data_IF_907276853476
#
_entry.id   IF_907276853476
#
_cell.length_a   1.000
_cell.length_b   1.000
_cell.length_c   1.000
_cell.angle_alpha   90.00
_cell.angle_beta   90.00
_cell.angle_gamma   90.00
#
_symmetry.space_group_name_H-M   'P 1'
#
loop_
_entity.id
_entity.type
_entity.pdbx_description
1 polymer ?
#
# COMPACT_ATOMS: atom_id res chain seq x y z
N UNK A 1 24.18 13.60 -12.98
CA UNK A 1 22.96 12.38 -12.25
C UNK A 1 23.36 11.45 -12.83
N UNK A 2 23.48 10.16 -12.23
CA UNK A 2 23.69 8.64 -12.51
C UNK A 2 22.11 8.62 -12.28
N UNK A 3 21.41 8.42 -13.06
CA UNK A 3 19.63 7.62 -12.88
C UNK A 3 19.71 6.25 -13.01
N UNK A 4 19.80 5.62 -12.14
CA UNK A 4 20.24 3.94 -12.26
C UNK A 4 20.76 3.12 -11.35
N UNK A 5 21.53 2.29 -11.99
CA UNK A 5 22.11 0.87 -10.87
C UNK A 5 23.30 1.77 -9.65
N UNK A 6 23.75 2.82 -9.93
CA UNK A 6 24.57 3.30 -8.47
C UNK A 6 23.87 3.95 -7.83
N UNK A 7 22.21 4.38 -7.79
CA UNK A 7 21.34 4.78 -7.01
C UNK A 7 20.84 4.01 -6.53
N UNK A 8 20.18 2.68 -6.70
CA UNK A 8 19.59 2.01 -5.83
C UNK A 8 20.17 1.09 -4.98
N UNK A 9 21.52 1.16 -4.85
CA UNK A 9 22.33 0.76 -3.19
C UNK A 9 21.87 1.52 -1.96
N UNK A 10 21.08 2.73 -2.18
CA UNK A 10 20.59 3.47 -1.46
C UNK A 10 19.20 2.89 -0.72
N UNK A 11 18.66 1.97 -1.33
CA UNK A 11 17.22 1.88 -1.06
C UNK A 11 17.07 0.65 -0.10
N UNK A 12 17.77 0.85 0.83
CA UNK A 12 17.39 -0.07 2.07
C UNK A 12 16.46 0.16 3.03
N UNK A 13 15.87 0.71 3.07
CA UNK A 13 14.34 1.47 3.96
C UNK A 13 13.09 1.10 3.42
N UNK A 14 12.20 0.26 4.41
CA UNK A 14 11.07 -0.44 3.69
C UNK A 14 9.94 0.92 4.00
N UNK A 15 9.11 1.30 3.41
CA UNK A 15 7.93 2.13 3.24
C UNK A 15 7.16 1.68 3.71
N UNK A 16 6.42 0.32 3.32
CA UNK A 16 5.43 -0.33 3.25
C UNK A 16 5.55 -1.42 4.56
N UNK A 17 4.56 -1.47 5.30
CA UNK A 17 4.80 -2.72 6.18
C UNK A 17 3.11 -3.70 5.90
N UNK A 18 2.81 -4.90 6.39
CA UNK A 18 1.68 -5.70 6.36
C UNK A 18 0.97 -4.84 6.92
N UNK A 19 -0.46 -4.51 6.69
CA UNK A 19 -1.90 -4.19 7.36
C UNK A 19 -2.51 -4.99 8.51
N UNK A 20 -2.70 -4.69 9.22
CA UNK A 20 -3.63 -5.42 10.22
C UNK A 20 -4.64 -5.39 9.55
N UNK A 21 -5.58 -4.87 9.22
CA UNK A 21 -6.83 -5.04 8.54
C UNK A 21 -6.82 -5.62 7.40
N UNK A 22 -6.40 -5.27 6.26
CA UNK A 22 -6.20 -6.25 5.17
C UNK A 22 -5.53 -7.47 4.68
N UNK A 23 -4.09 -7.52 5.64
CA UNK A 23 -3.27 -8.44 5.89
C UNK A 23 -2.35 -8.06 4.70
N UNK A 24 -2.10 -7.19 3.57
CA UNK A 24 -1.71 -6.97 2.54
C UNK A 24 -0.30 -6.27 2.93
N UNK A 25 0.67 -6.24 1.86
CA UNK A 25 1.80 -5.78 2.64
C UNK A 25 1.79 -3.30 1.79
N UNK A 26 0.87 -2.96 2.50
CA UNK A 26 0.28 -2.19 1.89
C UNK A 26 0.32 -0.66 3.01
N UNK A 27 0.94 -0.86 4.24
CA UNK A 27 0.46 -0.14 5.14
C UNK A 27 1.70 0.99 5.13
N UNK A 28 1.59 2.07 4.72
CA UNK A 28 2.39 3.23 4.83
C UNK A 28 3.19 3.42 6.43
N UNK A 29 4.46 3.29 6.57
CA UNK A 29 4.75 3.14 8.40
C UNK A 29 4.89 4.34 8.85
N UNK A 30 5.30 5.61 7.88
CA UNK A 30 5.61 6.78 8.48
C UNK A 30 3.74 8.02 8.41
N UNK A 31 2.96 7.34 7.60
CA UNK A 31 2.14 8.19 7.35
C UNK A 31 0.74 7.61 7.94
N UNK A 32 1.07 6.46 8.56
CA UNK A 32 0.30 5.51 9.32
C UNK A 32 -1.25 5.39 8.52
N UNK A 33 -1.07 4.75 7.39
CA UNK A 33 -2.35 4.99 6.53
C UNK A 33 -1.92 3.62 5.64
N UNK A 34 -2.82 2.87 5.23
CA UNK A 34 -3.06 1.36 4.22
C UNK A 34 -3.18 2.52 2.92
N UNK A 35 -2.64 2.10 1.78
CA UNK A 35 -2.76 2.45 0.54
C UNK A 35 -3.57 1.06 -0.26
N UNK A 36 -3.98 0.71 0.56
CA UNK A 36 -4.56 -0.75 -0.23
C UNK A 36 -6.19 -0.25 0.41
N UNK A 37 -6.42 -0.75 1.66
CA UNK A 37 -7.98 -1.00 2.33
C UNK A 37 -8.38 0.82 3.05
N UNK A 38 -7.40 1.63 3.22
CA UNK A 38 -7.69 2.93 3.83
C UNK A 38 -7.63 2.53 5.67
N UNK A 39 -6.92 1.61 5.81
CA UNK A 39 -6.55 1.51 7.29
C UNK A 39 -5.95 2.85 8.01
N UNK A 40 -6.22 3.33 9.04
CA UNK A 40 -5.98 4.79 9.49
C UNK A 40 -6.31 6.02 9.03
N UNK A 41 -6.72 5.91 7.77
CA UNK A 41 -7.79 7.20 7.43
C UNK A 41 -9.18 6.88 7.30
N UNK A 42 -9.57 5.65 7.27
CA UNK A 42 -11.20 5.44 7.14
C UNK A 42 -11.25 4.41 8.08
N UNK A 43 -12.64 4.84 8.24
CA UNK A 43 -13.53 3.64 8.94
C UNK A 43 -13.56 2.56 7.74
N UNK A 44 -14.36 2.81 6.96
CA UNK A 44 -14.49 2.02 5.73
C UNK A 44 -13.44 1.57 4.77
N UNK A 45 -13.63 0.51 4.23
CA UNK A 45 -12.79 -0.26 3.00
C UNK A 45 -12.35 1.14 2.01
N UNK A 46 -11.73 1.50 1.66
CA UNK A 46 -11.01 2.22 0.49
C UNK A 46 -11.56 1.33 -0.84
N UNK A 47 -12.56 1.91 -2.16
CA UNK A 47 -12.87 1.28 -2.90
C UNK A 47 -13.07 2.65 -3.61
N UNK A 48 -12.74 2.27 -5.12
CA UNK A 48 -13.13 3.60 -6.24
C UNK A 48 -13.78 2.62 -7.51
N UNK A 49 -14.80 3.54 -8.23
CA UNK A 49 -15.62 2.72 -9.28
C UNK A 49 -14.31 2.01 -10.14
N UNK A 50 -12.67 3.58 -10.57
CA UNK A 50 -12.14 3.31 -11.19
C UNK A 50 -10.98 1.81 -11.44
N UNK A 51 -10.87 1.74 -10.41
CA UNK A 51 -9.98 0.73 -9.56
C UNK A 51 -10.85 -0.99 -9.37
N UNK A 52 -10.50 -1.24 -10.46
CA UNK A 52 -11.62 -2.94 -11.38
C UNK A 52 -10.54 -3.77 -10.24
N UNK A 53 -9.41 -3.91 -10.07
CA UNK A 53 -8.70 -4.83 -9.72
C UNK A 53 -8.78 -5.28 -7.94
N UNK A 54 -9.20 -3.47 -7.59
CA UNK A 54 -9.17 -3.74 -5.85
C UNK A 54 -10.63 -4.47 -5.87
N UNK A 55 -11.78 -3.37 -6.47
CA UNK A 55 -12.88 -3.88 -6.68
C UNK A 55 -13.02 -5.90 -7.12
N UNK A 56 -12.51 -6.53 -7.94
CA UNK A 56 -12.70 -7.56 -8.17
C UNK A 56 -11.84 -8.58 -6.98
N UNK A 57 -10.58 -8.28 -6.83
CA UNK A 57 -10.03 -9.03 -5.37
C UNK A 57 -10.93 -8.88 -4.02
N UNK A 58 -12.09 -7.61 -3.61
CA UNK A 58 -12.99 -8.13 -2.53
C UNK A 58 -13.74 -9.02 -2.23
N UNK A 59 -14.38 -9.47 -3.60
CA UNK A 59 -15.10 -10.35 -3.51
C UNK A 59 -14.30 -11.79 -3.59
N UNK A 60 -13.11 -12.62 -3.24
CA UNK A 60 -12.33 -13.35 -3.55
C UNK A 60 -12.02 -14.03 -1.72
N UNK A 61 -12.49 -12.63 -0.78
CA UNK A 61 -12.01 -13.20 0.63
C UNK A 61 -13.50 -13.68 1.10
#
# INVERSE_FOLDING_TARGET
MSKGTPSMGKRQKSTHIRCRRCGRHSYHKTKSVCAHCGYGATARIRKYQWNKRSRSMGARK
#
